data_IF_137719227927
#
_entry.id   IF_137719227927
#
_cell.length_a   1.000
_cell.length_b   1.000
_cell.length_c   1.000
_cell.angle_alpha   90.00
_cell.angle_beta   90.00
_cell.angle_gamma   90.00
#
_symmetry.space_group_name_H-M   'P 1'
#
loop_
_entity.id
_entity.type
_entity.pdbx_description
1 polymer ?
#
# COMPACT_ATOMS: atom_id res chain seq x y z
N UNK A 1 -16.78 13.07 -9.41
CA UNK A 1 -16.58 13.96 -8.47
C UNK A 1 -17.78 13.73 -7.10
N UNK A 2 -18.88 14.07 -7.28
CA UNK A 2 -20.17 14.38 -6.34
C UNK A 2 -19.70 12.62 -5.40
N UNK A 3 -19.80 11.76 -5.74
CA UNK A 3 -19.60 10.60 -5.11
C UNK A 3 -18.64 10.62 -4.23
N UNK A 4 -16.95 11.06 -4.87
CA UNK A 4 -15.71 11.44 -3.85
C UNK A 4 -16.15 12.25 -2.85
N UNK A 5 -16.90 13.23 -3.17
CA UNK A 5 -17.39 14.77 -1.56
C UNK A 5 -18.12 13.51 -1.08
N UNK A 6 -19.28 12.91 -1.20
CA UNK A 6 -19.99 12.34 -0.09
C UNK A 6 -19.60 11.74 0.48
N UNK A 7 -17.99 10.49 -0.20
CA UNK A 7 -17.51 9.69 1.27
C UNK A 7 -16.43 10.47 1.66
N UNK A 8 -15.95 11.73 1.28
CA UNK A 8 -14.83 12.05 2.92
C UNK A 8 -15.73 13.43 3.57
N UNK A 9 -16.62 13.30 3.54
CA UNK A 9 -18.03 13.83 4.54
C UNK A 9 -18.50 12.55 5.30
N UNK A 10 -18.64 11.76 4.77
CA UNK A 10 -18.70 10.24 5.26
C UNK A 10 -17.57 9.90 6.44
N UNK A 11 -16.51 9.76 5.98
CA UNK A 11 -15.52 9.62 6.28
C UNK A 11 -14.82 10.79 7.63
N UNK A 12 -15.21 12.12 7.48
CA UNK A 12 -15.32 12.82 8.24
C UNK A 12 -16.36 12.68 9.50
N UNK A 13 -17.28 11.84 8.98
CA UNK A 13 -18.19 11.96 10.20
C UNK A 13 -17.98 10.73 11.17
N UNK A 14 -17.40 9.52 10.20
CA UNK A 14 -16.73 8.88 11.40
C UNK A 14 -15.57 8.97 11.83
N UNK A 15 -14.36 9.74 11.52
CA UNK A 15 -13.52 10.43 12.34
C UNK A 15 -13.92 11.45 13.47
N UNK A 16 -15.14 12.06 13.60
CA UNK A 16 -15.81 12.66 14.97
C UNK A 16 -16.27 11.95 15.63
N UNK A 17 -16.79 10.83 15.28
CA UNK A 17 -17.39 9.36 15.84
C UNK A 17 -16.06 9.01 16.64
N UNK A 18 -15.40 8.16 16.19
CA UNK A 18 -14.15 8.20 16.95
C UNK A 18 -13.13 8.88 18.09
N UNK A 19 -13.27 10.42 17.45
CA UNK A 19 -12.98 10.84 18.55
C UNK A 19 -13.69 11.00 20.11
N UNK A 20 -15.45 11.26 19.74
CA UNK A 20 -16.65 10.95 20.69
C UNK A 20 -16.29 9.73 21.51
N UNK A 21 -15.81 8.71 20.55
CA UNK A 21 -15.89 7.40 21.55
C UNK A 21 -14.46 7.31 22.25
N UNK A 22 -13.78 8.19 21.92
CA UNK A 22 -12.12 8.25 22.48
C UNK A 22 -12.39 9.17 23.87
N UNK A 23 -13.60 9.76 23.70
CA UNK A 23 -13.46 10.99 24.69
C UNK A 23 -14.75 10.12 25.69
N UNK A 24 -15.57 9.47 25.08
CA UNK A 24 -16.39 9.03 26.22
C UNK A 24 -15.73 7.67 26.96
N UNK A 25 -14.83 6.92 26.55
CA UNK A 25 -14.31 5.91 27.34
C UNK A 25 -13.41 6.43 28.00
N UNK A 26 -12.79 7.49 27.67
CA UNK A 26 -11.99 7.85 29.38
C UNK A 26 -13.04 7.58 30.38
N UNK A 27 -13.81 8.73 30.37
CA UNK A 27 -14.73 9.23 31.77
C UNK A 27 -15.58 7.55 32.18
N UNK A 28 -15.49 6.47 31.21
CA UNK A 28 -16.26 5.18 31.60
C UNK A 28 -15.26 4.35 32.43
N UNK A 29 -14.07 4.72 31.81
CA UNK A 29 -12.78 3.90 32.04
C UNK A 29 -12.34 4.80 33.86
N UNK A 30 -12.33 5.46 33.95
CA UNK A 30 -12.58 6.30 35.07
C UNK A 30 -13.54 5.94 36.39
N UNK A 31 -14.84 5.68 35.95
CA UNK A 31 -15.89 5.58 36.85
C UNK A 31 -15.70 4.42 37.12
N UNK A 32 -15.21 2.97 36.10
CA UNK A 32 -15.38 2.19 36.72
C UNK A 32 -13.80 1.59 37.65
N UNK A 33 -12.72 1.91 37.22
CA UNK A 33 -11.70 2.23 38.01
C UNK A 33 -11.45 3.03 39.47
N UNK A 34 -12.67 4.07 40.07
CA UNK A 34 -13.13 4.38 41.29
C UNK A 34 -13.79 3.53 41.67
N UNK A 35 -14.55 2.84 41.20
CA UNK A 35 -15.51 1.58 41.53
C UNK A 35 -14.92 0.64 41.52
N UNK A 36 -13.35 0.37 41.47
CA UNK A 36 -12.47 -0.90 41.79
C UNK A 36 -13.35 -1.99 40.82
N UNK A 37 -14.09 -1.55 39.88
CA UNK A 37 -14.62 -2.77 38.52
C UNK A 37 -13.93 -2.80 37.65
N UNK A 38 -12.70 -3.63 37.40
CA UNK A 38 -11.24 -4.35 37.18
C UNK A 38 -12.00 -5.07 35.84
N UNK A 39 -13.35 -5.86 36.01
CA UNK A 39 -14.15 -6.87 34.85
C UNK A 39 -14.57 -5.92 34.07
N UNK A 40 -15.41 -4.73 34.84
CA UNK A 40 -15.98 -3.49 33.45
C UNK A 40 -14.68 -2.80 33.01
N UNK A 41 -13.98 -2.54 33.19
CA UNK A 41 -12.49 -2.07 32.85
C UNK A 41 -11.70 -2.43 31.52
N UNK A 42 -11.70 -4.18 31.71
CA UNK A 42 -11.32 -5.07 30.77
C UNK A 42 -12.46 -4.89 29.65
N UNK A 43 -13.58 -4.99 29.66
CA UNK A 43 -14.78 -5.03 28.74
C UNK A 43 -14.64 -3.70 28.11
N UNK A 44 -14.55 -2.83 29.07
CA UNK A 44 -14.39 -1.53 28.06
C UNK A 44 -13.47 -0.85 27.26
N UNK A 45 -12.29 -1.20 27.99
CA UNK A 45 -10.79 -1.66 26.72
C UNK A 45 -11.05 -2.30 25.25
N UNK A 46 -11.96 -3.74 25.64
CA UNK A 46 -12.22 -4.32 24.80
C UNK A 46 -12.74 -4.23 23.57
N UNK A 47 -14.28 -3.94 24.05
CA UNK A 47 -15.17 -3.23 23.33
C UNK A 47 -14.68 -2.37 22.41
N UNK A 48 -14.19 -0.84 23.13
CA UNK A 48 -13.49 0.25 22.37
C UNK A 48 -12.55 0.00 21.41
N UNK A 49 -11.26 -0.88 22.07
CA UNK A 49 -10.90 -1.43 21.10
C UNK A 49 -11.33 -1.88 19.49
N UNK A 50 -12.09 -3.18 19.32
CA UNK A 50 -12.83 -3.18 18.54
C UNK A 50 -13.50 -2.61 18.28
N UNK A 51 -14.11 -1.86 18.01
CA UNK A 51 -15.20 -0.54 17.79
C UNK A 51 -14.16 0.73 16.59
N UNK A 52 -13.27 0.82 17.60
CA UNK A 52 -11.96 1.73 17.12
C UNK A 52 -11.58 1.12 15.47
N UNK A 53 -11.29 -0.25 15.65
CA UNK A 53 -10.59 -1.01 14.58
C UNK A 53 -11.73 -1.03 13.37
N UNK A 54 -13.31 -1.37 13.77
CA UNK A 54 -14.30 -1.48 12.54
C UNK A 54 -14.58 -0.11 12.09
N UNK A 55 -14.19 0.60 12.66
CA UNK A 55 -14.29 2.24 12.01
C UNK A 55 -13.32 2.74 11.25
N UNK A 56 -11.96 2.41 11.70
CA UNK A 56 -11.05 2.37 10.96
C UNK A 56 -10.90 1.79 9.89
N UNK A 57 -11.11 0.41 9.42
CA UNK A 57 -11.65 -0.33 8.28
C UNK A 57 -12.65 0.34 7.57
N UNK A 58 -14.06 0.88 7.70
CA UNK A 58 -14.98 1.07 7.12
C UNK A 58 -14.08 3.22 6.58
N UNK A 59 -13.53 3.73 7.20
CA UNK A 59 -12.46 5.02 6.47
C UNK A 59 -11.85 4.38 5.77
N UNK A 60 -10.75 3.12 5.69
CA UNK A 60 -10.02 2.43 4.45
C UNK A 60 -10.62 2.05 3.55
N UNK A 61 -11.57 1.40 3.97
CA UNK A 61 -12.35 1.23 2.90
C UNK A 61 -13.28 2.15 1.59
N UNK A 62 -13.69 3.19 2.12
CA UNK A 62 -14.24 4.35 1.96
C UNK A 62 -13.18 4.87 1.31
N UNK A 63 -11.98 5.27 2.00
CA UNK A 63 -10.46 5.66 0.91
C UNK A 63 -10.33 5.12 -0.48
N UNK A 64 -10.31 4.11 -0.11
CA UNK A 64 -10.43 3.12 -1.14
C UNK A 64 -11.02 2.84 -2.37
N UNK A 65 -11.98 3.27 -2.19
CA UNK A 65 -13.27 3.56 -2.94
C UNK A 65 -12.85 5.21 -3.51
N UNK A 66 -12.87 5.86 -3.12
CA UNK A 66 -12.33 7.12 -3.27
C UNK A 66 -10.86 6.81 -4.24
N UNK A 67 -10.33 6.41 -3.82
CA UNK A 67 -8.41 6.51 -4.83
C UNK A 67 -9.27 5.96 -6.03
N UNK A 68 -9.81 4.56 -6.37
CA UNK A 68 -10.31 3.82 -7.49
C UNK A 68 -11.08 4.90 -8.09
N UNK A 69 -11.84 5.83 -7.51
CA UNK A 69 -12.92 6.88 -8.61
C UNK A 69 -12.17 8.11 -9.06
N UNK A 70 -10.87 8.14 -8.39
CA UNK A 70 -9.58 9.55 -9.13
C UNK A 70 -8.64 8.46 -9.65
N UNK A 71 -8.74 7.46 -9.95
CA UNK A 71 -7.99 6.93 -10.93
C UNK A 71 -8.68 6.65 -12.52
N UNK A 72 -9.92 6.19 -12.12
CA UNK A 72 -10.43 6.36 -13.40
C UNK A 72 -10.97 7.37 -13.85
N UNK A 73 -10.65 8.45 -13.54
CA UNK A 73 -10.44 10.57 -14.22
C UNK A 73 -9.40 9.80 -14.88
N UNK A 74 -8.62 9.80 -14.34
CA UNK A 74 -7.43 9.40 -15.41
C UNK A 74 -6.72 9.32 -16.42
N UNK A 75 -7.76 7.89 -16.32
CA UNK A 75 -7.51 6.14 -17.50
C UNK A 75 -8.46 7.27 -18.63
N UNK A 76 -8.88 8.13 -18.82
CA UNK A 76 -9.37 9.18 -19.78
C UNK A 76 -8.18 9.18 -20.96
N UNK A 77 -6.65 9.15 -20.58
CA UNK A 77 -5.77 9.15 -22.03
C UNK A 77 -5.90 7.46 -22.63
N UNK A 78 -6.93 7.35 -23.45
CA UNK A 78 -6.15 6.82 -24.71
C UNK A 78 -6.93 4.88 -24.13
N UNK A 79 -8.00 4.61 -25.38
CA UNK A 79 -8.77 3.12 -25.27
C UNK A 79 -7.82 3.05 -26.73
N UNK A 80 -6.94 2.08 -26.83
CA UNK A 80 -6.78 1.51 -28.54
C UNK A 80 -6.29 -0.22 -27.97
N UNK A 81 -7.45 -0.84 -28.62
CA UNK A 81 -7.01 -2.77 -28.94
C UNK A 81 -7.46 -2.83 -30.18
N UNK A 82 -7.22 -3.42 -30.94
CA UNK A 82 -7.55 -4.10 -32.38
C UNK A 82 -7.39 -5.58 -31.79
N UNK A 83 -8.44 -6.59 -31.50
CA UNK A 83 -7.96 -8.29 -31.49
C UNK A 83 -7.42 -8.77 -32.58
N UNK A 84 -6.19 -8.74 -32.35
CA UNK A 84 -6.23 -9.51 -33.05
C UNK A 84 -4.56 -10.84 -32.61
N UNK A 85 -4.13 -12.19 -32.57
CA UNK A 85 -3.03 -12.77 -31.68
C UNK A 85 -3.97 -13.46 -30.84
N UNK A 86 -4.57 -14.07 -31.30
CA UNK A 86 -4.83 -15.80 -31.16
C UNK A 86 -3.33 -16.48 -31.75
N UNK A 87 -2.78 -16.73 -30.88
CA UNK A 87 -1.54 -17.85 -31.18
C UNK A 87 -0.97 -18.31 -29.99
N UNK A 88 -1.31 -19.03 -29.32
CA UNK A 88 -0.41 -20.42 -28.81
C UNK A 88 0.85 -20.64 -29.16
N UNK A 89 2.03 -20.54 -28.18
CA UNK A 89 3.29 -20.92 -28.20
C UNK A 89 4.07 -19.74 -28.50
N UNK A 90 5.06 -19.68 -27.13
CA UNK A 90 6.14 -19.25 -27.00
C UNK A 90 6.93 -19.87 -25.73
N UNK A 91 6.89 -21.28 -25.65
CA UNK A 91 8.50 -21.57 -24.80
C UNK A 91 9.82 -20.51 -24.98
N UNK A 92 10.25 -19.72 -23.94
CA UNK A 92 11.53 -20.13 -24.15
C UNK A 92 12.06 -18.36 -25.01
N UNK A 93 11.88 -17.03 -24.76
CA UNK A 93 12.88 -16.61 -25.58
C UNK A 93 13.99 -16.10 -24.30
N UNK A 94 15.41 -16.65 -24.62
CA UNK A 94 16.71 -16.47 -24.07
C UNK A 94 16.63 -15.06 -24.06
N UNK A 95 17.40 -14.65 -22.77
CA UNK A 95 17.77 -12.83 -22.61
C UNK A 95 18.18 -12.28 -23.91
N UNK A 96 18.42 -11.32 -24.01
CA UNK A 96 19.34 -10.67 -25.45
C UNK A 96 20.90 -11.01 -24.36
N UNK A 97 21.58 -11.54 -25.62
CA UNK A 97 22.82 -12.08 -25.25
C UNK A 97 23.75 -10.71 -25.20
N UNK A 98 24.11 -10.70 -24.09
CA UNK A 98 25.41 -9.43 -23.54
C UNK A 98 26.20 -9.55 -25.06
N UNK A 99 26.29 -7.88 -25.84
CA UNK A 99 27.16 -7.78 -26.69
C UNK A 99 28.65 -8.27 -26.13
N UNK A 100 29.31 -8.55 -26.92
CA UNK A 100 30.72 -9.21 -26.90
C UNK A 100 31.52 -8.08 -26.66
N UNK A 101 31.72 -7.94 -25.13
CA UNK A 101 33.08 -6.87 -25.04
C UNK A 101 32.79 -6.23 -23.47
N UNK A 102 31.77 -6.47 -22.65
CA UNK A 102 31.58 -6.15 -21.01
C UNK A 102 33.04 -6.81 -20.36
N UNK A 103 33.77 -5.74 -19.71
CA UNK A 103 34.55 -6.19 -18.92
C UNK A 103 34.35 -7.18 -17.40
N UNK A 104 34.92 -8.61 -17.72
CA UNK A 104 34.90 -9.71 -16.30
C UNK A 104 34.21 -9.00 -15.40
N UNK A 105 32.86 -8.88 -14.88
CA UNK A 105 32.50 -8.77 -13.43
C UNK A 105 33.43 -9.63 -12.57
N UNK A 106 34.44 -9.22 -11.65
CA UNK A 106 34.11 -9.68 -10.44
C UNK A 106 33.68 -10.58 -9.46
N UNK A 107 34.05 -12.17 -9.05
CA UNK A 107 32.70 -12.77 -8.97
C UNK A 107 31.91 -12.29 -7.79
N UNK A 108 30.09 -12.24 -8.27
CA UNK A 108 29.62 -11.72 -6.89
C UNK A 108 28.74 -10.42 -7.62
N UNK A 109 29.57 -10.11 -8.60
CA UNK A 109 29.14 -8.74 -8.99
C UNK A 109 27.98 -8.66 -9.82
N UNK A 110 26.64 -8.23 -10.40
CA UNK A 110 25.82 -8.48 -11.45
C UNK A 110 25.45 -7.12 -11.73
N UNK A 111 25.09 -7.14 -13.06
CA UNK A 111 24.56 -5.95 -13.80
C UNK A 111 23.28 -5.47 -13.54
N UNK A 112 22.25 -4.50 -13.23
CA UNK A 112 21.48 -4.49 -13.37
C UNK A 112 21.16 -3.22 -14.20
N UNK A 113 19.81 -2.97 -14.66
CA UNK A 113 19.37 -1.72 -15.32
C UNK A 113 18.02 -0.86 -14.28
N UNK A 114 18.52 0.06 -13.62
CA UNK A 114 17.25 0.66 -12.73
C UNK A 114 16.71 1.47 -13.79
N UNK A 115 15.12 1.89 -12.69
CA UNK A 115 13.74 1.70 -13.34
C UNK A 115 14.04 3.11 -14.33
N UNK A 116 15.07 4.22 -14.20
CA UNK A 116 15.59 5.30 -14.82
C UNK A 116 15.91 4.65 -16.49
N UNK A 117 16.46 3.27 -16.52
CA UNK A 117 16.85 3.11 -17.62
C UNK A 117 18.51 3.29 -17.81
N UNK A 118 18.98 3.47 -16.62
CA UNK A 118 20.52 3.64 -16.63
C UNK A 118 21.05 1.80 -15.72
N UNK A 119 22.03 1.30 -16.48
CA UNK A 119 22.78 0.53 -15.99
C UNK A 119 23.86 0.97 -14.52
N UNK A 120 23.38 -0.06 -13.65
CA UNK A 120 24.14 -0.45 -12.24
C UNK A 120 24.33 -1.34 -11.78
N UNK A 121 25.52 -1.45 -11.13
CA UNK A 121 25.96 -2.87 -10.61
C UNK A 121 25.85 -3.39 -9.20
N UNK A 122 25.24 -4.61 -8.99
CA UNK A 122 25.15 -4.65 -7.12
C UNK A 122 25.96 -5.91 -6.82
N UNK A 123 26.33 -6.00 -5.93
CA UNK A 123 26.83 -7.21 -5.74
C UNK A 123 26.52 -7.83 -4.50
N UNK A 124 25.74 -9.12 -5.29
CA UNK A 124 24.92 -10.12 -4.58
C UNK A 124 25.02 -10.30 -3.05
N UNK A 125 26.50 -11.10 -2.70
CA UNK A 125 26.50 -11.24 -1.41
C UNK A 125 26.93 -10.32 -0.58
N UNK A 126 27.77 -8.78 -0.85
CA UNK A 126 27.19 -7.53 0.56
C UNK A 126 25.97 -6.54 0.01
N UNK A 127 25.29 -6.38 -1.19
CA UNK A 127 24.20 -6.03 -1.49
C UNK A 127 24.72 -4.61 -1.97
N UNK A 128 26.41 -4.31 -1.97
CA UNK A 128 26.58 -3.28 -2.48
C UNK A 128 25.85 -2.77 -3.80
N UNK A 129 25.65 -1.16 -4.11
CA UNK A 129 25.39 -0.61 -5.42
C UNK A 129 26.20 0.45 -5.77
N UNK A 130 26.94 0.16 -7.54
CA UNK A 130 27.78 0.99 -8.20
C UNK A 130 27.48 1.11 -9.66
N UNK A 131 28.05 2.69 -9.64
CA UNK A 131 27.89 2.81 -10.69
C UNK A 131 28.89 3.05 -11.62
N UNK A 132 29.96 2.20 -11.13
CA UNK A 132 31.31 1.59 -12.02
C UNK A 132 31.60 0.37 -11.56
N UNK A 133 32.52 -0.28 -12.24
CA UNK A 133 33.02 -1.52 -11.97
C UNK A 133 33.88 -1.28 -11.05
N UNK A 134 34.21 -2.05 -10.04
CA UNK A 134 35.51 -1.88 -9.20
C UNK A 134 36.61 -2.33 -9.85
#
# INVERSE_FOLDING_TARGET
LAKATKLKIEIAAIERNIAKIKADFGKEVYDAMNASDKLQTERLFTAVRTRIRELEADIAAKQATIADLKHHADSSSSPSLPREEQRSASWGAPPPTPPPGAPALPSGWKRATSPDGREYYYHEVSGETSWTIP
#
